data_IF_166398581451
#
_entry.id   IF_166398581451
#
_cell.length_a   1.000
_cell.length_b   1.000
_cell.length_c   1.000
_cell.angle_alpha   90.00
_cell.angle_beta   90.00
_cell.angle_gamma   90.00
#
_symmetry.space_group_name_H-M   'P 1'
#
loop_
_entity.id
_entity.type
_entity.pdbx_description
1 polymer ?
#
# COMPACT_ATOMS: atom_id res chain seq x y z
N UNK A 1 20.84 4.83 -10.83
CA UNK A 1 19.99 3.67 -11.36
C UNK A 1 19.60 2.95 -10.07
N UNK A 2 20.62 2.36 -9.30
CA UNK A 2 19.76 1.61 -8.23
C UNK A 2 18.37 2.58 -7.18
N UNK A 3 18.76 3.72 -7.00
CA UNK A 3 17.40 4.42 -5.94
C UNK A 3 16.38 4.25 -7.08
N UNK A 4 16.19 4.14 -8.36
CA UNK A 4 14.93 4.34 -8.93
C UNK A 4 14.49 3.14 -9.18
N UNK A 5 15.15 1.86 -9.44
CA UNK A 5 14.76 0.62 -9.55
C UNK A 5 14.39 0.21 -8.04
N UNK A 6 14.75 0.45 -6.60
CA UNK A 6 14.25 0.25 -5.32
C UNK A 6 12.72 0.97 -5.54
N UNK A 7 12.43 1.94 -5.76
CA UNK A 7 11.16 2.76 -5.83
C UNK A 7 10.33 2.47 -6.54
N UNK A 8 10.73 1.81 -7.94
CA UNK A 8 9.89 1.10 -9.18
C UNK A 8 9.24 -0.59 -8.71
N UNK A 9 10.14 -0.61 -7.68
CA UNK A 9 9.84 -2.26 -7.39
C UNK A 9 8.76 -2.13 -6.11
N UNK A 10 8.59 -0.67 -5.24
CA UNK A 10 7.77 -1.05 -4.37
C UNK A 10 6.45 -0.37 -4.74
N UNK A 11 6.76 0.32 -5.76
CA UNK A 11 5.51 1.36 -6.12
C UNK A 11 4.19 -0.23 -6.86
N UNK A 12 5.44 -1.38 -8.07
CA UNK A 12 4.73 -2.62 -8.11
C UNK A 12 4.26 -3.35 -7.08
N UNK A 13 4.57 -3.70 -6.06
CA UNK A 13 4.48 -4.17 -5.15
C UNK A 13 3.13 -3.69 -4.49
N UNK A 14 2.93 -2.33 -4.06
CA UNK A 14 2.36 -1.46 -3.84
C UNK A 14 0.81 -1.75 -4.63
N UNK A 15 1.21 -1.83 -5.98
CA UNK A 15 0.30 -1.64 -6.95
C UNK A 15 -0.82 -3.31 -7.15
N UNK A 16 0.27 -4.41 -6.79
CA UNK A 16 -0.26 -5.80 -7.31
C UNK A 16 -1.11 -5.89 -5.84
N UNK A 17 -0.78 -5.59 -4.53
CA UNK A 17 -1.09 -5.56 -3.29
C UNK A 17 -2.33 -5.52 -3.02
N UNK A 18 -2.64 -3.92 -3.79
CA UNK A 18 -4.06 -3.22 -3.88
C UNK A 18 -4.78 -3.77 -5.03
N UNK A 19 -4.02 -3.99 -5.95
CA UNK A 19 -5.42 -4.90 -7.07
C UNK A 19 -5.70 -5.93 -6.33
N UNK A 20 -5.01 -6.75 -5.73
CA UNK A 20 -5.75 -8.26 -5.56
C UNK A 20 -6.83 -7.67 -3.90
N UNK A 21 -6.28 -6.95 -3.04
CA UNK A 21 -6.78 -6.23 -2.36
C UNK A 21 -8.48 -5.78 -2.65
N UNK A 22 -8.85 -5.04 -3.69
CA UNK A 22 -9.85 -4.15 -4.61
C UNK A 22 -10.32 -5.65 -5.04
N UNK A 23 -9.84 -6.22 -6.18
CA UNK A 23 -10.52 -7.92 -6.23
C UNK A 23 -11.44 -8.91 -5.41
N UNK A 24 -10.45 -8.84 -4.20
CA UNK A 24 -11.11 -9.26 -2.61
C UNK A 24 -12.77 -8.80 -2.16
N UNK A 25 -12.05 -7.40 -1.73
CA UNK A 25 -13.04 -6.92 -1.41
C UNK A 25 -14.52 -6.86 -2.08
N UNK A 26 -14.00 -6.19 -3.29
CA UNK A 26 -15.27 -6.52 -4.86
C UNK A 26 -15.73 -7.54 -4.57
N UNK A 27 -15.29 -8.94 -4.43
CA UNK A 27 -15.76 -10.15 -4.27
C UNK A 27 -16.60 -10.49 -3.68
N UNK A 28 -16.11 -10.22 -2.20
CA UNK A 28 -16.81 -10.41 -1.07
C UNK A 28 -18.29 -9.51 -0.67
N UNK A 29 -18.12 -7.96 -1.37
CA UNK A 29 -19.11 -7.78 -1.33
C UNK A 29 -20.11 -8.02 -2.38
N UNK A 30 -20.14 -8.32 -3.76
CA UNK A 30 -20.88 -8.73 -3.99
C UNK A 30 -21.08 -10.42 -3.95
N UNK A 31 -20.74 -11.29 -2.83
CA UNK A 31 -21.84 -12.03 -2.32
C UNK A 31 -22.35 -11.71 -1.21
N UNK A 32 -22.49 -10.33 -0.98
CA UNK A 32 -24.05 -10.18 0.61
C UNK A 32 -24.64 -9.50 -0.42
N UNK A 33 -24.26 -8.64 -1.57
CA UNK A 33 -25.44 -8.23 -2.17
C UNK A 33 -25.05 -8.28 -3.84
N UNK A 34 -25.81 -9.19 -3.88
CA UNK A 34 -25.31 -9.72 -5.36
C UNK A 34 -26.27 -9.03 -5.98
N UNK A 35 -26.12 -7.98 -7.15
CA UNK A 35 -26.71 -7.30 -7.74
C UNK A 35 -27.03 -7.77 -9.43
N UNK A 36 -28.19 -7.51 -10.11
CA UNK A 36 -28.10 -7.92 -11.61
C UNK A 36 -26.80 -7.67 -12.47
N UNK A 37 -25.99 -8.59 -12.75
CA UNK A 37 -25.30 -8.91 -14.19
C UNK A 37 -24.46 -7.46 -14.54
N UNK A 38 -23.17 -7.35 -13.94
CA UNK A 38 -22.15 -6.96 -14.54
C UNK A 38 -20.67 -7.27 -13.67
N UNK A 39 -20.37 -8.46 -13.32
CA UNK A 39 -19.31 -9.18 -12.64
C UNK A 39 -17.90 -8.52 -12.69
N UNK A 40 -17.94 -8.89 -14.33
CA UNK A 40 -16.66 -9.03 -14.94
C UNK A 40 -16.44 -7.61 -15.01
N UNK A 41 -17.39 -6.37 -15.75
CA UNK A 41 -16.42 -5.12 -16.04
C UNK A 41 -16.38 -4.34 -14.40
N UNK A 42 -17.61 -4.98 -13.43
CA UNK A 42 -17.46 -4.38 -12.40
C UNK A 42 -16.15 -4.67 -11.44
N UNK A 43 -15.53 -5.63 -11.37
CA UNK A 43 -14.31 -6.39 -11.31
C UNK A 43 -13.51 -5.34 -11.88
N UNK A 44 -13.21 -5.42 -12.64
CA UNK A 44 -11.81 -4.89 -13.23
C UNK A 44 -11.83 -3.50 -13.56
N UNK A 45 -13.29 -2.65 -13.20
CA UNK A 45 -13.10 -1.18 -12.82
C UNK A 45 -12.20 -1.02 -11.55
N UNK A 46 -13.16 -2.04 -10.53
CA UNK A 46 -12.65 -1.94 -9.07
C UNK A 46 -11.06 -2.12 -9.06
N UNK A 47 -10.70 -3.40 -9.49
CA UNK A 47 -9.09 -3.55 -9.77
C UNK A 47 -8.24 -2.43 -10.57
N UNK A 48 -8.75 -2.00 -11.28
CA UNK A 48 -8.08 -1.30 -12.08
C UNK A 48 -7.74 0.51 -11.43
N UNK A 49 -8.80 0.82 -10.56
CA UNK A 49 -8.82 1.61 -9.84
C UNK A 49 -8.31 1.14 -8.52
N UNK A 50 -8.15 0.38 -7.44
CA UNK A 50 -7.34 0.27 -6.61
C UNK A 50 -5.96 0.02 -6.91
N UNK A 51 -5.39 -1.10 -8.34
CA UNK A 51 -4.33 -1.03 -8.46
C UNK A 51 -3.43 0.63 -8.72
N UNK A 52 -3.79 1.04 -9.56
CA UNK A 52 -3.81 2.18 -9.31
C UNK A 52 -3.85 3.49 -8.41
N UNK A 53 -4.57 3.29 -7.37
CA UNK A 53 -4.07 3.86 -6.48
C UNK A 53 -3.19 3.30 -5.44
N UNK A 54 -2.70 1.52 -5.52
CA UNK A 54 -1.73 1.04 -5.32
C UNK A 54 0.06 1.87 -5.81
N UNK A 55 -0.16 2.12 -7.07
CA UNK A 55 0.74 2.63 -7.84
C UNK A 55 1.15 3.52 -7.02
N UNK A 56 -0.07 4.67 -7.48
CA UNK A 56 0.08 6.34 -6.42
C UNK A 56 0.85 6.23 -5.58
N UNK A 57 0.26 5.27 -4.25
CA UNK A 57 0.41 5.41 -2.94
C UNK A 57 1.20 5.24 -2.99
N UNK A 58 2.16 3.89 -3.47
CA UNK A 58 3.68 3.10 -3.46
C UNK A 58 4.77 4.43 -3.90
N UNK A 59 4.51 5.20 -4.96
CA UNK A 59 5.29 5.87 -5.53
C UNK A 59 5.75 7.37 -4.89
N UNK A 60 4.31 7.65 -4.35
CA UNK A 60 4.66 8.42 -2.98
C UNK A 60 5.37 7.86 -1.91
N UNK A 61 4.59 7.04 -1.13
CA UNK A 61 5.35 6.65 -0.21
C UNK A 61 6.79 6.16 -0.35
N UNK A 62 7.36 5.76 -1.39
CA UNK A 62 8.63 5.44 -1.82
C UNK A 62 9.83 7.11 -1.67
N UNK A 63 8.79 7.39 -2.51
CA UNK A 63 9.46 9.11 -2.61
C UNK A 63 9.65 9.94 -1.43
N UNK A 64 8.48 9.48 -0.35
CA UNK A 64 8.86 10.27 0.90
C UNK A 64 9.80 8.94 2.18
N UNK A 65 10.00 8.13 1.85
CA UNK A 65 10.96 7.43 2.64
C UNK A 65 12.43 7.68 1.85
N UNK A 66 12.26 7.97 0.50
CA UNK A 66 13.29 8.68 -0.06
C UNK A 66 14.16 9.54 0.31
N UNK A 67 13.23 11.05 0.76
CA UNK A 67 13.60 11.75 0.81
C UNK A 67 13.68 12.12 1.98
N UNK A 68 12.50 11.74 3.25
CA UNK A 68 12.81 12.12 4.45
C UNK A 68 13.89 11.08 5.42
N UNK A 69 13.97 9.98 4.93
CA UNK A 69 14.43 8.47 5.94
C UNK A 69 15.94 8.16 5.09
N UNK A 70 16.48 8.54 4.01
CA UNK A 70 17.44 8.19 3.20
C UNK A 70 18.70 8.44 4.25
N UNK A 71 18.47 8.87 5.04
CA UNK A 71 19.85 9.02 6.35
C UNK A 71 19.79 8.66 7.57
N UNK A 72 18.55 7.88 7.14
CA UNK A 72 18.07 7.25 9.28
C UNK A 72 18.46 5.52 8.83
N UNK A 73 18.82 5.07 10.43
CA UNK A 73 18.27 3.87 10.48
C UNK A 73 17.36 3.24 10.36
N UNK A 74 17.37 1.75 9.94
CA UNK A 74 15.42 1.07 10.16
C UNK A 74 15.56 1.24 11.29
N UNK A 75 16.05 0.75 12.60
CA UNK A 75 16.17 1.23 14.21
C UNK A 75 15.37 2.36 14.34
N UNK A 76 15.53 3.74 13.77
CA UNK A 76 14.75 4.64 14.19
C UNK A 76 13.81 5.34 13.74
N UNK A 77 13.36 4.24 12.85
CA UNK A 77 12.17 4.65 11.78
C UNK A 77 10.65 4.01 12.91
N UNK A 78 10.06 5.15 12.97
CA UNK A 78 8.50 4.92 13.57
C UNK A 78 7.56 4.22 12.95
N UNK A 79 7.24 3.23 13.62
CA UNK A 79 6.19 2.40 12.92
C UNK A 79 4.80 2.66 13.05
N UNK A 80 4.29 3.54 14.17
CA UNK A 80 3.31 4.50 13.92
C UNK A 80 2.89 5.62 12.70
N UNK A 81 4.42 5.94 12.69
CA UNK A 81 4.43 7.62 11.99
C UNK A 81 4.23 6.95 10.39
N UNK A 82 4.92 5.72 9.76
CA UNK A 82 4.90 4.95 8.81
C UNK A 82 3.25 4.06 8.68
N UNK A 83 2.68 3.83 9.57
CA UNK A 83 1.38 3.94 9.45
C UNK A 83 0.38 5.12 9.23
N UNK A 84 0.51 6.23 9.75
CA UNK A 84 0.16 7.40 9.47
C UNK A 84 0.15 7.67 7.81
N UNK A 85 1.09 7.50 7.82
CA UNK A 85 1.63 8.28 6.02
C UNK A 85 1.17 6.86 5.01
N UNK A 86 0.85 5.11 5.64
CA UNK A 86 0.12 4.43 4.78
C UNK A 86 -1.16 4.91 4.59
N UNK A 87 -2.06 5.23 5.66
CA UNK A 87 -3.71 5.68 5.93
C UNK A 87 -3.42 6.95 4.93
N UNK A 88 -2.89 7.75 5.14
CA UNK A 88 -2.55 9.32 4.13
C UNK A 88 -2.77 8.77 2.85
N UNK A 89 -1.83 7.74 2.06
CA UNK A 89 -1.58 7.68 1.36
C UNK A 89 -2.61 6.62 0.53
N UNK A 90 -3.41 5.80 1.19
CA UNK A 90 -4.43 4.86 1.02
C UNK A 90 -5.31 5.72 0.47
N UNK A 91 -5.92 6.44 1.42
CA UNK A 91 -7.07 7.67 1.64
C UNK A 91 -6.86 8.17 0.17
N UNK A 92 -5.57 9.12 0.04
CA UNK A 92 -5.67 10.22 -0.62
C UNK A 92 -6.18 9.67 -2.25
N UNK A 93 -6.21 9.00 -2.79
CA UNK A 93 -6.83 8.47 -4.26
C UNK A 93 -8.20 8.22 -3.90
N UNK A 94 -8.56 7.36 -3.46
CA UNK A 94 -10.18 7.08 -3.39
C UNK A 94 -10.36 8.11 -2.82
N UNK A 95 -9.95 9.24 -1.67
CA UNK A 95 -10.88 10.39 -1.45
C UNK A 95 -11.07 11.70 -3.02
N UNK A 96 -9.89 11.22 -3.49
CA UNK A 96 -10.12 11.94 -5.11
C UNK A 96 -10.55 11.78 -6.06
N UNK A 97 -10.85 10.11 -6.30
CA UNK A 97 -11.56 9.33 -6.95
C UNK A 97 -13.09 10.16 -6.34
N UNK A 98 -14.03 9.64 -5.64
CA UNK A 98 -14.78 10.32 -4.79
C UNK A 98 -15.05 11.73 -4.89
N UNK A 99 -14.23 12.56 -4.82
CA UNK A 99 -14.07 13.71 -4.89
C UNK A 99 -14.54 14.64 -6.05
N UNK A 100 -13.92 14.29 -7.03
CA UNK A 100 -13.66 14.70 -8.89
C UNK A 100 -15.34 13.44 -9.23
N UNK A 101 -15.08 12.04 -8.78
CA UNK A 101 -16.70 11.24 -8.90
C UNK A 101 -17.75 12.52 -8.93
N UNK A 102 -18.06 12.83 -7.71
CA UNK A 102 -19.07 13.56 -6.80
C UNK A 102 -19.32 15.02 -7.54
N UNK A 103 -18.35 15.61 -7.87
CA UNK A 103 -18.45 17.00 -9.15
C UNK A 103 -18.69 16.47 -10.46
N UNK A 104 -18.61 15.79 -10.64
CA UNK A 104 -19.30 15.25 -12.04
C UNK A 104 -20.41 14.61 -12.52
N UNK A 105 -21.02 14.54 -11.21
CA UNK A 105 -22.42 13.60 -10.92
C UNK A 105 -22.68 12.31 -10.88
N UNK A 106 -21.08 11.75 -11.15
CA UNK A 106 -21.74 10.35 -10.77
C UNK A 106 -22.17 9.93 -9.62
N UNK A 107 -23.19 9.17 -9.77
CA UNK A 107 -23.69 9.07 -8.05
C UNK A 107 -23.14 7.50 -7.36
N UNK A 108 -22.43 8.15 -6.16
CA UNK A 108 -21.62 7.28 -5.45
C UNK A 108 -22.56 7.24 -4.40
N UNK A 109 -23.00 6.26 -3.82
CA UNK A 109 -24.20 5.93 -2.64
C UNK A 109 -22.58 6.10 -1.16
N UNK A 110 -23.26 7.47 -0.60
CA UNK A 110 -22.07 8.08 0.73
C UNK A 110 -21.62 6.42 1.58
N UNK A 111 -22.78 5.62 1.41
CA UNK A 111 -22.48 4.80 2.18
C UNK A 111 -21.51 4.06 1.88
N UNK A 112 -21.20 3.55 -0.14
CA UNK A 112 -20.06 2.48 -0.24
C UNK A 112 -18.90 2.82 -0.38
N UNK A 113 -19.38 4.80 -0.15
CA UNK A 113 -17.80 5.86 -0.10
C UNK A 113 -16.83 5.58 1.27
N UNK A 114 -18.13 5.49 1.81
CA UNK A 114 -17.23 5.40 3.59
C UNK A 114 -16.64 4.54 3.90
N UNK A 115 -17.55 3.10 3.64
CA UNK A 115 -16.71 1.70 3.87
C UNK A 115 -15.66 1.73 2.73
N UNK A 116 -15.31 2.19 2.21
CA UNK A 116 -14.25 1.51 0.94
C UNK A 116 -13.22 2.56 1.34
N UNK A 117 -13.62 3.88 1.70
CA UNK A 117 -12.59 4.80 2.34
C UNK A 117 -11.80 4.73 3.54
N UNK A 118 -13.02 3.61 4.44
CA UNK A 118 -12.25 3.02 5.89
C UNK A 118 -11.49 2.02 5.77
N UNK A 119 -11.91 0.73 4.70
CA UNK A 119 -11.27 0.07 4.60
C UNK A 119 -9.90 0.00 4.07
N UNK A 120 -9.88 0.96 2.99
CA UNK A 120 -8.61 1.60 2.05
C UNK A 120 -7.43 1.75 3.15
N UNK A 121 -8.09 2.81 4.13
CA UNK A 121 -7.40 3.45 5.14
C UNK A 121 -6.82 2.45 5.94
N UNK A 122 -7.62 1.42 6.84
CA UNK A 122 -7.23 0.89 7.51
C UNK A 122 -6.02 -0.04 7.05
N UNK A 123 -6.19 -0.58 5.72
CA UNK A 123 -5.63 -1.64 4.72
C UNK A 123 -3.90 -0.48 4.72
N UNK A 124 -4.23 0.44 4.21
CA UNK A 124 -2.78 1.23 4.09
C UNK A 124 -2.36 1.21 5.35
N UNK A 125 -2.69 1.63 6.34
CA UNK A 125 -2.57 1.70 7.77
C UNK A 125 -1.72 0.58 8.29
N UNK A 126 -2.36 -0.78 7.76
CA UNK A 126 -2.11 -1.84 8.44
C UNK A 126 -0.72 -2.47 7.46
N UNK A 127 -0.59 -2.25 6.14
CA UNK A 127 0.29 -2.82 5.21
C UNK A 127 2.08 -1.42 5.43
N UNK A 128 2.06 -0.31 5.73
CA UNK A 128 2.72 1.14 5.81
C UNK A 128 3.36 0.27 7.76
N UNK A 129 2.48 0.42 8.62
CA UNK A 129 2.80 -0.43 9.83
C UNK A 129 3.78 -1.79 9.75
N UNK A 130 2.78 -2.60 8.87
CA UNK A 130 3.32 -4.20 8.82
C UNK A 130 4.48 -4.42 8.29
N UNK A 131 5.03 -3.68 6.84
CA UNK A 131 6.31 -3.74 6.56
C UNK A 131 7.68 -2.94 7.05
N UNK A 132 7.34 -1.72 7.86
CA UNK A 132 8.22 -1.40 9.12
C UNK A 132 8.49 -2.49 10.22
N UNK A 133 7.61 -3.14 10.41
CA UNK A 133 8.34 -4.38 11.78
C UNK A 133 8.96 -5.26 11.20
N UNK A 134 8.23 -5.33 9.91
CA UNK A 134 8.73 -6.64 9.32
C UNK A 134 10.23 -6.85 9.25
N UNK A 135 10.89 -5.06 8.38
CA UNK A 135 12.09 -4.68 8.44
C UNK A 135 13.14 -5.23 9.31
N UNK A 136 12.43 -3.89 10.47
CA UNK A 136 12.76 -4.37 11.75
C UNK A 136 12.98 -5.50 12.51
N UNK A 137 12.41 -6.42 12.21
CA UNK A 137 12.68 -8.11 12.75
C UNK A 137 13.82 -8.53 12.15
N UNK A 138 13.74 -8.22 10.84
CA UNK A 138 15.00 -9.25 9.80
C UNK A 138 16.20 -8.57 10.73
N UNK A 139 16.50 -7.14 10.75
CA UNK A 139 17.95 -7.13 11.23
C UNK A 139 19.10 -7.68 12.11
N UNK A 140 18.14 -7.92 13.17
CA UNK A 140 19.49 -8.63 13.84
C UNK A 140 20.13 -9.97 13.12
N UNK A 141 18.91 -10.99 12.68
CA UNK A 141 19.32 -11.78 12.03
C UNK A 141 21.38 -11.43 10.99
N UNK A 142 20.87 -10.37 10.38
CA UNK A 142 22.18 -9.65 9.65
C UNK A 142 23.21 -9.46 10.05
N UNK A 143 23.04 -8.90 11.15
CA UNK A 143 24.21 -8.49 12.18
C UNK A 143 25.13 -10.08 12.54
N UNK A 144 24.43 -10.85 12.43
CA UNK A 144 24.60 -12.04 12.91
C UNK A 144 25.52 -12.70 11.85
N UNK A 145 24.84 -12.82 10.94
CA UNK A 145 25.51 -13.50 9.93
C UNK A 145 26.63 -12.44 9.30
N UNK A 146 26.94 -11.51 9.22
CA UNK A 146 28.15 -10.49 8.77
C UNK A 146 29.11 -11.20 9.58
N UNK A 147 29.01 -11.22 11.04
CA UNK A 147 30.20 -11.37 12.20
C UNK A 147 30.88 -12.61 11.69
N UNK A 148 29.60 -14.36 11.02
CA UNK A 148 30.24 -15.58 10.92
C UNK A 148 31.45 -15.63 9.91
N UNK A 149 30.63 -14.76 8.94
CA UNK A 149 32.17 -14.62 7.52
C UNK A 149 33.04 -14.36 7.72
N UNK A 150 33.41 -13.07 8.60
CA UNK A 150 34.80 -12.75 9.04
C UNK A 150 35.67 -13.30 9.97
N UNK A 151 34.73 -14.60 10.39
CA UNK A 151 35.66 -15.20 11.35
C UNK A 151 36.50 -16.70 10.45
N UNK A 152 35.33 -16.96 9.42
CA UNK A 152 35.70 -17.84 8.30
C UNK A 152 37.25 -17.36 7.77
N UNK A 153 37.47 -16.48 7.25
CA UNK A 153 38.24 -15.66 6.27
C UNK A 153 39.90 -15.73 6.46
N UNK A 154 40.22 -15.82 7.98
CA UNK A 154 41.41 -15.91 8.63
C UNK A 154 42.14 -16.92 8.38
N UNK A 155 41.83 -18.38 7.73
CA UNK A 155 43.00 -19.58 8.06
C UNK A 155 43.62 -19.42 6.27
#
# INVERSE_FOLDING_TARGET
>A
MRKIRGGLGTAITWAVTWGLGGFGLYSLLHLVTPGPGYFIPGVLSVVGISALSGFVGGTTFSTVLSTFYSRRSLKDLNPAGMGMWGTLCGLLVPAGIFGIGSLVGLGFEVAVGTITLAAMGTFGALTGYGTIKLAQSGQPKLEEGDSDWMLDSGE
#
